data_IF_884113402932
#
_entry.id   IF_884113402932
#
_cell.length_a   1.000
_cell.length_b   1.000
_cell.length_c   1.000
_cell.angle_alpha   90.00
_cell.angle_beta   90.00
_cell.angle_gamma   90.00
#
_symmetry.space_group_name_H-M   'P 1'
#
loop_
_entity.id
_entity.type
_entity.pdbx_description
1 polymer ?
#
# COMPACT_ATOMS: atom_id res chain seq x y z
N UNK A 1 7.37 -13.58 -3.53
CA UNK A 1 7.78 -12.48 -5.19
C UNK A 1 7.35 -10.99 -4.96
N UNK A 2 8.20 -10.20 -5.50
CA UNK A 2 7.91 -8.88 -5.32
C UNK A 2 6.95 -8.33 -5.16
N UNK A 3 5.35 -8.76 -5.86
CA UNK A 3 4.35 -7.89 -5.74
C UNK A 3 3.50 -8.61 -4.74
N UNK A 4 4.02 -9.62 -3.59
CA UNK A 4 3.47 -10.06 -3.00
C UNK A 4 3.87 -9.43 -1.38
N UNK A 5 5.37 -9.35 -1.65
CA UNK A 5 6.19 -8.78 -0.37
C UNK A 5 5.11 -7.13 -0.19
N UNK A 6 5.16 -6.33 -1.19
CA UNK A 6 4.65 -5.03 -1.83
C UNK A 6 3.38 -5.03 -1.41
N UNK A 7 2.55 -6.27 -1.41
CA UNK A 7 0.81 -6.37 -0.81
C UNK A 7 0.83 -6.55 0.88
N UNK A 8 1.74 -7.10 0.96
CA UNK A 8 2.03 -7.51 2.21
C UNK A 8 2.47 -6.72 3.40
N UNK A 9 3.68 -5.76 2.65
CA UNK A 9 3.36 -4.46 3.59
C UNK A 9 2.85 -2.87 3.72
N UNK A 10 1.83 -3.04 2.41
CA UNK A 10 0.95 -2.51 2.44
C UNK A 10 -0.68 -2.58 3.34
N UNK A 11 -0.26 -4.05 3.76
CA UNK A 11 -1.79 -4.89 4.16
C UNK A 11 -1.71 -4.42 5.66
N UNK A 12 -0.32 -4.57 6.02
CA UNK A 12 0.76 -4.10 7.27
C UNK A 12 0.47 -2.88 7.93
N UNK A 13 0.68 -1.71 6.83
CA UNK A 13 0.26 -0.19 6.60
C UNK A 13 -1.13 0.31 7.23
N UNK A 14 -1.97 -0.50 6.86
CA UNK A 14 -3.26 -0.15 6.32
C UNK A 14 -3.73 -0.97 7.90
N UNK A 15 -4.05 -1.88 8.48
CA UNK A 15 -3.67 -2.31 9.50
C UNK A 15 -3.42 -1.72 10.62
N UNK A 16 -2.09 -1.33 10.82
CA UNK A 16 -1.61 -0.15 11.98
C UNK A 16 -2.40 0.74 11.88
N UNK A 17 -2.84 1.76 10.82
CA UNK A 17 -3.60 2.98 10.85
C UNK A 17 -4.66 2.41 11.06
N UNK A 18 -5.20 1.21 10.94
CA UNK A 18 -6.34 0.75 11.84
C UNK A 18 -7.99 1.19 10.44
N UNK A 19 -7.56 1.17 8.93
CA UNK A 19 -8.63 1.72 8.61
C UNK A 19 -8.85 0.35 7.51
N UNK A 20 -9.91 0.59 6.89
CA UNK A 20 -10.53 -0.60 5.98
C UNK A 20 -10.21 -0.26 4.97
N UNK A 21 -10.13 -1.21 3.82
CA UNK A 21 -10.19 -0.77 2.34
C UNK A 21 -10.90 -0.05 1.26
N UNK A 22 -12.11 0.05 1.53
CA UNK A 22 -13.14 1.44 1.60
C UNK A 22 -12.75 2.69 1.83
N UNK A 23 -12.43 2.46 3.46
CA UNK A 23 -11.66 3.83 3.85
C UNK A 23 -10.49 4.45 3.22
N UNK A 24 -9.78 3.39 2.86
CA UNK A 24 -8.46 3.97 2.04
C UNK A 24 -9.41 4.19 0.37
N UNK A 25 -9.71 3.72 0.26
CA UNK A 25 -10.67 4.48 -1.68
C UNK A 25 -10.90 5.60 -1.37
N UNK A 26 -11.72 5.82 -0.33
CA UNK A 26 -12.64 7.39 -0.79
C UNK A 26 -11.58 8.24 0.15
N UNK A 27 -10.55 8.13 0.84
CA UNK A 27 -9.55 9.13 1.52
C UNK A 27 -8.32 9.31 -0.04
N UNK A 28 -8.29 8.60 -0.74
CA UNK A 28 -7.24 8.50 -2.19
C UNK A 28 -7.76 7.97 -2.89
N UNK A 29 -8.91 7.49 -3.31
CA UNK A 29 -9.05 7.25 -4.62
C UNK A 29 -8.47 6.10 -5.09
N UNK A 30 -7.84 5.49 -4.63
CA UNK A 30 -6.71 4.40 -4.75
C UNK A 30 -7.60 2.61 -4.35
N UNK A 31 -7.78 2.04 -5.19
CA UNK A 31 -8.20 0.39 -5.01
C UNK A 31 -7.78 -0.51 -4.48
N UNK A 32 -6.90 -0.23 -2.92
CA UNK A 32 -6.09 -0.77 -2.31
C UNK A 32 -6.31 -2.32 -2.33
N UNK A 33 -7.75 -2.66 -2.12
CA UNK A 33 -8.00 -4.24 -2.22
C UNK A 33 -7.30 -5.07 -3.32
N UNK A 34 -7.14 -4.46 -4.65
CA UNK A 34 -6.94 -4.80 -6.03
C UNK A 34 -5.38 -5.01 -5.47
N UNK A 35 -4.67 -4.28 -4.77
CA UNK A 35 -3.19 -4.23 -5.23
C UNK A 35 -2.70 -5.32 -3.65
N UNK A 36 -3.88 -5.22 -2.81
CA UNK A 36 -3.43 -5.98 -1.98
C UNK A 36 -3.33 -8.03 -2.34
N UNK A 37 -4.19 -8.33 -3.56
CA UNK A 37 -3.82 -9.25 -4.18
C UNK A 37 -2.77 -10.07 -4.66
N UNK A 38 -1.79 -9.07 -4.70
CA UNK A 38 -0.89 -9.43 -5.45
C UNK A 38 -1.10 -9.68 -7.37
N UNK A 39 -1.73 -9.20 -7.30
CA UNK A 39 -2.29 -9.86 -9.18
C UNK A 39 -1.83 -8.81 -10.31
N UNK A 40 -1.27 -7.71 -9.91
CA UNK A 40 -1.33 -6.77 -10.57
C UNK A 40 -0.19 -6.17 -10.51
N UNK A 41 0.82 -5.44 -11.01
CA UNK A 41 1.71 -3.99 -11.11
C UNK A 41 0.83 -2.90 -10.57
N UNK A 42 1.44 -2.25 -9.69
CA UNK A 42 0.96 -0.71 -9.01
C UNK A 42 1.86 0.15 -9.62
N UNK A 43 1.41 1.30 -10.02
CA UNK A 43 2.59 2.00 -10.75
C UNK A 43 3.02 2.52 -9.23
N UNK A 44 4.43 3.16 -9.96
CA UNK A 44 5.16 3.82 -8.85
C UNK A 44 4.64 5.08 -8.04
N UNK A 45 3.63 5.77 -8.98
CA UNK A 45 3.01 6.64 -7.83
C UNK A 45 2.00 6.72 -7.40
N UNK A 46 1.26 5.87 -7.83
CA UNK A 46 0.05 4.80 -6.58
C UNK A 46 0.52 4.64 -5.64
N UNK A 47 2.17 3.84 -5.60
CA UNK A 47 2.65 3.69 -4.77
C UNK A 47 3.00 4.48 -3.15
N UNK A 48 3.59 5.95 -4.18
CA UNK A 48 4.11 7.32 -3.40
C UNK A 48 2.77 7.65 -3.06
N UNK A 49 1.77 7.94 -3.46
CA UNK A 49 0.71 8.32 -2.90
C UNK A 49 0.17 7.46 -1.38
N UNK A 50 0.07 6.25 -1.47
CA UNK A 50 0.11 5.14 -0.52
C UNK A 50 0.99 5.35 0.72
N UNK A 51 2.00 5.70 0.54
CA UNK A 51 3.21 5.89 1.56
C UNK A 51 2.96 7.10 2.10
N UNK A 52 2.70 8.22 1.64
CA UNK A 52 1.99 9.95 2.23
C UNK A 52 0.99 9.42 2.89
N UNK A 53 -0.13 8.40 2.30
CA UNK A 53 -1.35 8.35 2.66
C UNK A 53 -0.79 7.95 4.16
N UNK A 54 -0.07 6.78 4.53
CA UNK A 54 0.17 5.73 5.82
C UNK A 54 1.33 6.69 6.84
N UNK A 55 2.03 8.16 5.94
CA UNK A 55 2.93 8.35 6.57
C UNK A 55 3.89 7.80 6.46
N UNK A 56 4.43 7.20 5.55
CA UNK A 56 5.99 6.36 5.19
C UNK A 56 6.76 7.26 3.55
N UNK A 57 8.01 7.24 3.57
CA UNK A 57 8.49 7.46 2.28
C UNK A 57 8.25 5.96 1.59
N UNK A 58 8.83 6.45 0.23
CA UNK A 58 9.26 4.85 -0.32
C UNK A 58 10.33 4.36 -0.10
N UNK A 59 11.10 5.21 0.38
CA UNK A 59 12.61 4.78 0.87
C UNK A 59 12.26 3.96 2.15
N UNK A 60 11.70 4.64 2.89
CA UNK A 60 11.51 3.31 4.08
C UNK A 60 10.58 2.58 4.10
N UNK A 61 9.69 2.58 3.09
CA UNK A 61 8.60 1.60 2.59
C UNK A 61 9.58 0.36 1.73
N UNK A 62 10.33 0.73 0.96
CA UNK A 62 11.38 -0.28 0.74
C UNK A 62 12.56 -1.07 1.08
N UNK A 63 12.87 -0.49 2.44
CA UNK A 63 13.97 -0.61 3.32
C UNK A 63 13.31 -1.61 4.45
N UNK A 64 12.17 -1.75 4.82
CA UNK A 64 10.88 -2.16 5.70
C UNK A 64 10.37 -3.70 4.45
N UNK A 65 10.82 -3.75 3.16
CA UNK A 65 10.32 -4.77 2.46
C UNK A 65 10.91 -6.49 2.32
N UNK A 66 10.20 -7.45 2.98
CA UNK A 66 11.39 -8.82 2.93
C UNK A 66 10.98 -9.54 1.88
#
# INVERSE_FOLDING_TARGET
>A
MLLEAIAGRLKELRAEKGVSQETVYEDTGVHIGKIETARYNITVSTLSKLCNYYGTSLKEFFNELD
#
